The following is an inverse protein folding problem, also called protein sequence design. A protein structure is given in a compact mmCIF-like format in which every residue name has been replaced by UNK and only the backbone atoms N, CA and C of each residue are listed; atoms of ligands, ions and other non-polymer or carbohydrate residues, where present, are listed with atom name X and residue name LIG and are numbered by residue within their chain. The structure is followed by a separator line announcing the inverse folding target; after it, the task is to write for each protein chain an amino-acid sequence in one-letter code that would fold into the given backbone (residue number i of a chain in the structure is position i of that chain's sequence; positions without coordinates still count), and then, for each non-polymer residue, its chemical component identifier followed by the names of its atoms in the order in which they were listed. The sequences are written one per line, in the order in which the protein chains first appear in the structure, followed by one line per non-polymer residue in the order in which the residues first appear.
data_IF_716872434301
#
_entry.id   IF_716872434301
#
_cell.length_a   1.000
_cell.length_b   1.000
_cell.length_c   1.000
_cell.angle_alpha   90.00
_cell.angle_beta   90.00
_cell.angle_gamma   90.00
#
_symmetry.space_group_name_H-M   'P 1'
#
loop_
_entity.id
_entity.type
_entity.pdbx_description
1 polymer ?
#
# COMPACT_ATOMS: atom_id res chain seq x y z
N UNK A 1 37.46 56.76 29.38
CA UNK A 1 36.43 55.92 29.26
C UNK A 1 34.71 56.78 28.59
N UNK A 2 34.94 55.85 27.28
CA UNK A 2 33.51 55.60 26.31
C UNK A 2 32.07 55.09 26.47
N UNK A 3 31.38 54.99 27.88
CA UNK A 3 30.37 54.39 27.72
C UNK A 3 29.00 54.09 27.46
N UNK A 4 28.39 53.14 26.66
CA UNK A 4 27.41 52.75 26.20
C UNK A 4 26.39 52.30 27.08
N UNK A 5 24.84 51.98 26.59
CA UNK A 5 23.93 51.67 27.70
C UNK A 5 23.27 50.30 26.77
N UNK A 6 22.84 49.59 26.75
CA UNK A 6 21.73 48.44 26.42
C UNK A 6 20.98 47.68 26.74
N UNK A 7 19.53 47.61 26.56
CA UNK A 7 18.52 47.07 27.36
C UNK A 7 18.91 45.18 27.69
N UNK A 8 18.92 44.82 28.57
CA UNK A 8 19.35 43.60 28.91
C UNK A 8 18.40 42.64 28.28
N UNK A 9 18.93 41.31 27.97
CA UNK A 9 18.31 40.11 27.36
C UNK A 9 17.61 40.83 26.19
N UNK A 10 18.19 41.55 25.16
CA UNK A 10 18.42 41.70 23.43
C UNK A 10 18.87 40.32 23.12
N UNK A 11 18.45 39.69 22.00
CA UNK A 11 19.26 39.05 20.83
C UNK A 11 20.21 39.43 20.12
N UNK A 12 20.98 38.90 19.06
CA UNK A 12 21.65 39.39 18.31
C UNK A 12 21.06 40.38 17.28
N UNK A 13 19.39 40.18 17.12
CA UNK A 13 18.98 41.01 16.07
C UNK A 13 18.14 41.99 17.21
N UNK A 14 18.74 42.68 18.19
CA UNK A 14 18.04 43.62 19.08
C UNK A 14 16.55 43.35 19.23
N UNK A 15 16.34 42.17 19.55
CA UNK A 15 14.93 41.67 19.85
C UNK A 15 14.57 41.10 21.09
N UNK A 16 13.62 41.70 21.52
CA UNK A 16 13.42 41.07 23.27
C UNK A 16 12.10 41.01 23.31
N UNK A 17 11.35 39.94 23.92
CA UNK A 17 10.32 39.84 24.04
C UNK A 17 9.40 39.81 25.58
N UNK A 18 8.73 40.72 25.92
CA UNK A 18 7.59 40.56 27.35
C UNK A 18 6.38 40.19 27.06
N UNK A 19 5.78 38.88 27.43
CA UNK A 19 4.89 38.22 27.46
C UNK A 19 4.37 37.90 26.05
N UNK A 20 3.46 38.27 25.57
CA UNK A 20 2.97 37.52 24.21
C UNK A 20 3.67 38.50 23.06
N UNK A 21 4.42 39.67 23.30
CA UNK A 21 4.49 40.76 22.55
C UNK A 21 6.32 40.70 22.15
N UNK A 22 6.43 40.82 21.22
CA UNK A 22 8.08 41.11 20.94
C UNK A 22 8.34 42.79 19.93
N UNK A 23 9.12 43.21 20.89
CA UNK A 23 9.77 44.61 20.60
C UNK A 23 11.16 44.16 19.97
N UNK A 24 11.45 45.65 19.15
CA UNK A 24 12.67 45.55 18.51
C UNK A 24 13.59 46.94 19.51
N UNK A 25 14.72 46.88 20.18
CA UNK A 25 15.46 48.17 21.05
C UNK A 25 15.63 48.79 20.17
N UNK A 26 16.13 50.06 19.74
CA UNK A 26 17.03 50.96 19.38
C UNK A 26 17.36 51.54 20.57
N UNK A 27 19.03 52.18 20.39
CA UNK A 27 19.53 52.79 21.97
C UNK A 27 19.49 54.13 20.93
N UNK A 28 19.30 55.15 21.16
CA UNK A 28 19.94 57.05 21.03
C UNK A 28 20.62 57.89 21.76
N UNK A 29 21.39 58.48 21.26
CA UNK A 29 21.83 59.53 22.61
C UNK A 29 23.15 58.96 22.86
N UNK A 30 24.26 60.21 23.83
CA UNK A 30 25.01 60.30 24.00
C UNK A 30 25.18 60.20 25.64
N UNK A 31 26.86 60.00 25.60
CA UNK A 31 26.59 59.76 27.12
C UNK A 31 26.72 61.54 27.67
N UNK A 32 26.69 62.66 27.42
CA UNK A 32 26.48 64.49 27.86
C UNK A 32 25.35 64.22 27.95
N UNK A 33 24.37 63.95 26.54
CA UNK A 33 22.79 64.39 26.86
C UNK A 33 21.80 63.22 26.94
N UNK A 34 22.51 61.91 27.93
CA UNK A 34 22.07 60.76 28.30
C UNK A 34 21.48 59.86 27.23
N UNK A 35 21.01 58.86 27.69
CA UNK A 35 20.78 57.87 26.47
C UNK A 35 19.13 57.14 26.64
N UNK A 36 18.82 57.53 25.25
CA UNK A 36 17.17 56.60 25.41
C UNK A 36 17.30 55.44 24.82
N UNK A 37 16.27 54.22 25.40
CA UNK A 37 16.37 53.12 25.04
C UNK A 37 14.62 52.86 24.16
N UNK A 38 14.94 52.53 23.37
CA UNK A 38 13.27 52.51 22.76
C UNK A 38 12.69 51.11 22.13
N UNK A 39 12.18 50.71 22.63
CA UNK A 39 11.09 49.36 22.52
C UNK A 39 9.83 49.29 21.51
N UNK A 40 10.59 49.32 19.93
CA UNK A 40 9.40 49.58 19.13
C UNK A 40 8.61 48.28 19.38
N UNK A 41 7.25 47.98 19.41
CA UNK A 41 6.52 47.01 19.18
C UNK A 41 6.10 46.30 17.57
N UNK A 42 6.78 45.11 17.64
CA UNK A 42 6.53 44.59 16.02
C UNK A 42 4.83 43.73 16.16
N UNK A 43 5.42 44.20 14.92
CA UNK A 43 3.39 43.60 15.03
C UNK A 43 2.97 41.73 15.18
N UNK A 44 2.39 41.90 15.52
CA UNK A 44 1.47 40.48 16.74
C UNK A 44 2.25 39.61 15.49
N UNK A 45 2.92 38.78 16.19
CA UNK A 45 3.33 37.44 16.29
C UNK A 45 2.28 36.37 15.80
N UNK A 46 1.75 36.39 14.61
CA UNK A 46 0.66 35.42 14.03
C UNK A 46 1.65 33.91 13.88
N UNK A 47 1.46 33.21 14.91
CA UNK A 47 2.26 31.67 14.52
C UNK A 47 2.25 31.26 13.24
N UNK A 48 3.06 31.06 12.50
CA UNK A 48 2.87 30.91 11.03
C UNK A 48 3.06 29.30 10.63
N UNK A 49 1.91 28.81 11.01
CA UNK A 49 1.08 27.48 10.84
C UNK A 49 1.43 27.13 9.38
N UNK A 50 2.32 25.76 8.98
CA UNK A 50 3.15 25.51 8.44
C UNK A 50 1.12 25.37 6.98
N UNK A 51 1.64 25.39 5.92
CA UNK A 51 0.25 24.85 5.31
C UNK A 51 -0.19 23.30 5.49
N UNK A 52 -1.30 22.81 4.98
CA UNK A 52 -1.87 21.74 4.90
C UNK A 52 -2.16 21.11 3.45
N UNK A 53 -1.86 19.98 3.24
CA UNK A 53 -1.97 19.27 2.06
C UNK A 53 -2.99 18.09 2.14
N UNK A 54 -3.43 17.43 0.98
CA UNK A 54 -3.96 16.24 1.64
C UNK A 54 -3.41 14.93 0.56
N UNK A 55 -3.56 13.53 0.99
CA UNK A 55 -3.13 12.58 -0.29
C UNK A 55 -4.32 11.57 -0.78
N UNK A 56 -4.53 11.32 -1.65
CA UNK A 56 -5.97 10.31 -1.80
C UNK A 56 -5.10 8.69 -2.44
N UNK A 57 -5.88 8.01 -1.72
CA UNK A 57 -5.06 6.69 -2.18
C UNK A 57 -6.36 5.90 -2.60
N UNK A 58 -6.23 5.53 -3.50
CA UNK A 58 -7.46 4.57 -4.70
C UNK A 58 -6.68 3.31 -4.65
N UNK A 59 -7.16 1.91 -4.56
CA UNK A 59 -7.41 0.59 -4.81
C UNK A 59 -7.76 0.17 -5.76
N UNK A 60 -7.26 -0.76 -7.08
CA UNK A 60 -7.90 -1.16 -8.07
C UNK A 60 -7.62 -2.55 -7.97
N UNK A 61 -8.50 -3.27 -8.17
CA UNK A 61 -8.12 -4.95 -8.50
C UNK A 61 -7.64 -5.19 -9.91
N UNK A 62 -7.11 -6.10 -10.26
CA UNK A 62 -7.49 -6.91 -11.97
C UNK A 62 -7.14 -8.65 -12.15
N UNK A 63 -8.14 -8.81 -12.43
CA UNK A 63 -8.48 -10.26 -13.10
C UNK A 63 -9.42 -10.65 -12.29
N UNK A 64 -10.36 -10.29 -11.20
CA UNK A 64 -11.49 -10.27 -10.70
C UNK A 64 -12.87 -9.77 -10.86
N UNK A 65 -13.88 -10.93 -10.85
CA UNK A 65 -15.02 -10.14 -11.07
C UNK A 65 -15.26 -8.91 -10.09
N UNK A 66 -16.61 -8.04 -10.64
CA UNK A 66 -17.11 -6.76 -9.49
C UNK A 66 -17.31 -7.81 -7.88
N UNK A 67 -18.49 -8.69 -7.92
CA UNK A 67 -18.59 -9.51 -6.70
C UNK A 67 -17.34 -9.88 -6.20
N UNK A 68 -16.73 -10.65 -6.60
CA UNK A 68 -15.07 -10.64 -5.73
C UNK A 68 -14.39 -9.64 -5.41
N UNK A 69 -14.17 -8.28 -6.18
CA UNK A 69 -13.80 -7.11 -5.72
C UNK A 69 -14.61 -7.14 -4.74
N UNK A 70 -15.84 -6.83 -4.84
CA UNK A 70 -16.50 -6.14 -3.46
C UNK A 70 -16.37 -6.98 -1.87
N UNK A 71 -16.47 -8.22 -2.39
CA UNK A 71 -15.43 -8.79 -1.36
C UNK A 71 -14.32 -8.48 -0.46
N UNK A 72 -13.57 -8.06 -1.58
CA UNK A 72 -12.27 -7.53 -1.05
C UNK A 72 -11.61 -6.23 0.36
N UNK A 73 -10.74 -6.56 1.09
CA UNK A 73 -10.39 -5.00 1.99
C UNK A 73 -8.60 -5.29 2.21
N UNK A 74 -8.10 -3.87 2.30
CA UNK A 74 -6.66 -3.82 2.31
C UNK A 74 -6.37 -2.95 3.38
N UNK A 75 -5.99 -2.80 3.83
CA UNK A 75 -4.77 -1.74 4.81
C UNK A 75 -3.88 -1.14 4.45
N UNK A 76 -3.77 0.02 4.14
CA UNK A 76 -3.29 1.18 3.91
C UNK A 76 -2.41 2.32 4.97
N UNK A 77 -1.06 2.27 4.90
CA UNK A 77 -0.06 3.45 5.89
C UNK A 77 0.11 4.42 5.54
N UNK A 78 0.30 5.41 5.81
CA UNK A 78 0.75 6.58 5.35
C UNK A 78 2.41 6.89 5.84
N UNK A 79 3.05 7.39 4.80
CA UNK A 79 4.32 7.38 4.70
C UNK A 79 4.71 9.04 4.73
N UNK A 80 5.60 9.39 5.70
CA UNK A 80 6.42 10.71 5.50
C UNK A 80 7.48 10.56 5.41
N UNK A 81 8.00 11.34 4.25
CA UNK A 81 9.64 11.45 3.99
C UNK A 81 10.41 9.84 4.50
N UNK A 82 9.11 9.27 3.81
CA UNK A 82 10.23 7.93 3.32
C UNK A 82 9.87 6.83 4.68
N UNK A 83 9.57 7.46 5.27
CA UNK A 83 9.34 6.83 7.10
C UNK A 83 7.51 6.86 7.57
N UNK A 84 6.93 5.38 7.60
CA UNK A 84 6.08 4.95 7.89
C UNK A 84 5.49 5.56 9.51
N UNK A 85 4.04 6.52 9.18
CA UNK A 85 3.29 7.15 10.30
C UNK A 85 2.40 5.79 11.01
N UNK A 86 1.76 6.58 12.19
CA UNK A 86 0.80 5.79 12.77
C UNK A 86 -0.80 5.73 11.96
N UNK A 87 -0.95 6.65 11.29
CA UNK A 87 -2.05 6.80 10.81
C UNK A 87 -1.96 5.74 9.29
N UNK A 88 -3.08 5.17 9.12
CA UNK A 88 -3.84 4.07 8.10
C UNK A 88 -5.11 4.24 8.54
N UNK A 89 -5.52 3.30 6.89
CA UNK A 89 -7.08 3.61 6.51
C UNK A 89 -7.21 1.90 5.83
N UNK A 90 -8.21 1.66 5.53
CA UNK A 90 -9.11 0.60 5.22
C UNK A 90 -9.77 0.92 3.94
N UNK A 91 -9.37 -0.30 2.73
CA UNK A 91 -10.05 0.54 1.66
C UNK A 91 -11.09 -0.83 1.14
N UNK A 92 -12.02 -0.28 1.09
CA UNK A 92 -13.07 -1.70 0.71
C UNK A 92 -14.33 -1.31 -0.05
N UNK A 93 -15.45 -2.00 -0.07
CA UNK A 93 -16.36 -1.17 -1.20
C UNK A 93 -17.09 -0.37 -0.35
N UNK A 94 -17.35 -0.60 1.16
CA UNK A 94 -18.28 0.65 2.03
C UNK A 94 -17.54 2.21 1.43
N UNK A 95 -16.02 2.05 1.03
CA UNK A 95 -15.87 3.75 0.96
C UNK A 95 -15.23 3.70 -0.78
N UNK A 96 -15.49 2.82 -1.69
CA UNK A 96 -15.75 2.65 -3.02
C UNK A 96 -14.39 1.99 -3.09
N UNK A 97 -13.16 2.13 -2.54
CA UNK A 97 -11.88 1.73 -2.51
C UNK A 97 -10.88 2.98 -2.35
N UNK A 98 -11.54 3.98 -1.91
CA UNK A 98 -10.75 4.92 -1.73
C UNK A 98 -10.96 5.79 -0.58
N UNK A 99 -9.83 6.45 -0.20
CA UNK A 99 -9.80 7.47 1.13
C UNK A 99 -8.77 8.71 0.79
N UNK A 100 -9.12 9.36 1.71
CA UNK A 100 -8.03 10.56 1.51
C UNK A 100 -7.53 10.96 3.20
N UNK A 101 -6.03 11.12 3.61
CA UNK A 101 -5.34 11.43 4.37
C UNK A 101 -5.13 13.13 4.10
N UNK A 102 -6.19 13.80 5.04
CA UNK A 102 -6.25 15.15 5.14
C UNK A 102 -5.30 15.60 6.46
N UNK A 103 -5.37 17.21 6.32
CA UNK A 103 -4.36 17.71 7.24
C UNK A 103 -3.04 17.23 7.33
N UNK A 104 -2.33 17.05 5.90
CA UNK A 104 -1.00 16.76 6.20
C UNK A 104 -0.32 18.23 6.42
N UNK A 105 0.58 18.19 7.22
CA UNK A 105 1.98 19.34 7.32
C UNK A 105 2.81 19.21 5.50
N UNK A 106 2.58 20.51 5.29
CA UNK A 106 3.22 21.03 3.93
C UNK A 106 4.52 20.72 4.23
N UNK A 107 5.34 21.56 5.47
CA UNK A 107 6.62 21.03 5.89
C UNK A 107 6.42 21.44 7.47
N UNK A 108 7.26 20.41 8.16
CA UNK A 108 7.39 20.38 9.41
C UNK A 108 7.32 21.94 10.41
N UNK A 109 8.05 22.95 9.54
CA UNK A 109 7.96 24.21 9.94
C UNK A 109 8.05 25.29 8.92
N UNK A 110 7.51 26.71 9.21
CA UNK A 110 7.54 27.87 8.17
C UNK A 110 8.93 28.15 7.53
N UNK A 111 8.80 27.72 6.14
CA UNK A 111 10.50 27.98 5.46
C UNK A 111 11.26 26.52 5.50
N UNK A 112 10.52 25.40 6.12
CA UNK A 112 11.59 24.38 5.77
C UNK A 112 11.20 23.48 4.61
N UNK A 113 12.15 22.28 3.93
CA UNK A 113 11.70 21.49 3.48
C UNK A 113 10.64 20.67 3.20
N UNK A 114 9.69 20.77 2.07
CA UNK A 114 8.37 20.12 1.63
C UNK A 114 8.79 18.93 2.14
N UNK A 115 7.57 18.21 2.56
CA UNK A 115 7.02 17.33 3.55
C UNK A 115 7.12 16.40 1.99
N UNK A 116 7.23 14.95 2.01
CA UNK A 116 7.23 14.43 0.64
C UNK A 116 6.10 13.01 1.52
N UNK A 117 4.68 12.76 1.29
CA UNK A 117 4.04 11.82 1.61
C UNK A 117 3.55 10.67 0.49
N UNK A 118 3.98 9.73 0.36
CA UNK A 118 3.55 8.35 0.09
C UNK A 118 2.42 7.11 0.86
N UNK A 119 2.15 6.28 0.47
CA UNK A 119 1.28 5.12 0.93
C UNK A 119 1.72 3.82 0.81
N UNK A 120 1.64 2.25 1.95
CA UNK A 120 2.03 1.35 0.93
C UNK A 120 0.82 0.64 1.65
N UNK A 121 0.65 -0.95 1.39
CA UNK A 121 -0.71 -1.86 1.60
C UNK A 121 0.37 -2.59 2.46
N UNK A 122 -0.77 -2.62 3.17
CA UNK A 122 0.14 -3.84 3.94
C UNK A 122 -0.27 -5.33 4.22
N UNK A 123 0.27 -6.13 4.25
CA UNK A 123 -0.74 -7.74 4.36
C UNK A 123 -1.23 -8.12 6.12
N UNK A 124 -1.51 -9.15 6.00
CA UNK A 124 -2.71 -9.21 7.20
C UNK A 124 -1.81 -9.54 8.58
N UNK A 125 -0.22 -8.90 8.76
CA UNK A 125 0.56 -9.25 9.98
C UNK A 125 0.73 -7.76 10.11
N UNK A 126 -0.02 -6.81 9.44
CA UNK A 126 0.86 -5.78 9.15
C UNK A 126 2.37 -5.50 8.88
N UNK A 127 2.73 -6.52 7.73
CA UNK A 127 3.10 -6.22 6.94
C UNK A 127 3.93 -5.32 5.72
N UNK A 128 4.57 -4.47 5.42
CA UNK A 128 4.57 -3.83 4.74
C UNK A 128 4.91 -4.27 3.04
N UNK A 129 4.04 -4.12 2.13
CA UNK A 129 4.38 -4.58 0.81
C UNK A 129 5.01 -3.75 0.05
N UNK A 130 6.28 -3.80 -0.82
CA UNK A 130 6.58 -3.15 -1.56
C UNK A 130 6.49 -3.66 -3.30
N UNK A 131 7.08 -2.35 -4.04
CA UNK A 131 6.75 -3.05 -5.76
C UNK A 131 6.98 -4.21 -6.20
N UNK A 132 5.87 -4.76 -6.35
CA UNK A 132 6.47 -6.07 -7.20
C UNK A 132 5.82 -7.05 -6.30
N UNK A 133 5.83 -6.73 -4.76
CA UNK A 133 5.73 -8.10 -4.09
C UNK A 133 4.56 -8.71 -3.94
N UNK A 134 4.21 -9.89 -3.77
CA UNK A 134 3.02 -10.75 -3.77
C UNK A 134 2.42 -11.56 -2.60
N UNK A 135 0.99 -10.70 -2.17
CA UNK A 135 -0.21 -11.03 -1.35
C UNK A 135 -1.04 -12.00 -1.29
N UNK A 136 -1.13 -12.76 -0.41
CA UNK A 136 -2.46 -13.73 -0.37
C UNK A 136 -3.46 -13.00 -0.11
N UNK A 137 -4.62 -12.89 -0.60
CA UNK A 137 -5.61 -11.71 0.06
C UNK A 137 -7.17 -13.32 0.11
N UNK A 138 -7.58 -13.33 1.22
CA UNK A 138 -9.11 -14.75 0.51
C UNK A 138 -8.80 -15.20 -0.43
N UNK A 139 -7.64 -16.11 -0.56
CA UNK A 139 -6.96 -17.80 -0.82
C UNK A 139 -6.62 -17.21 -2.58
N UNK A 140 -6.36 -16.04 -2.51
CA UNK A 140 -5.84 -15.50 -3.90
C UNK A 140 -4.90 -14.70 -4.01
N UNK A 141 -3.88 -15.10 -4.38
CA UNK A 141 -2.79 -14.27 -4.66
C UNK A 141 -2.43 -13.30 -5.36
N UNK A 142 -2.11 -12.31 -5.14
CA UNK A 142 -2.08 -10.97 -6.27
C UNK A 142 -0.86 -10.24 -5.97
N UNK A 143 0.02 -9.55 -6.79
CA UNK A 143 1.12 -8.94 -7.32
C UNK A 143 0.31 -7.40 -6.79
N UNK A 144 1.41 -6.50 -6.39
CA UNK A 144 1.44 -5.16 -5.78
C UNK A 144 1.78 -4.42 -6.42
N UNK A 145 1.23 -3.24 -7.06
CA UNK A 145 1.95 -2.10 -7.97
C UNK A 145 1.49 -1.40 -7.74
N UNK A 146 2.16 -0.22 -7.50
CA UNK A 146 2.14 0.96 -7.10
C UNK A 146 2.02 2.19 -8.42
N UNK A 147 1.14 3.14 -8.96
CA UNK A 147 1.00 3.80 -9.95
C UNK A 147 0.32 4.92 -9.33
N UNK A 148 1.57 5.86 -8.88
CA UNK A 148 0.78 7.56 -8.53
C UNK A 148 0.21 7.22 -7.43
N UNK A 149 -1.35 7.66 -7.39
CA UNK A 149 -2.08 7.77 -6.39
C UNK A 149 -2.79 5.80 -6.24
N UNK A 150 -2.80 5.08 -7.23
CA UNK A 150 -3.24 4.34 -7.24
C UNK A 150 -2.46 2.82 -6.42
N UNK A 151 -3.07 1.40 -5.87
CA UNK A 151 -2.35 0.25 -5.60
C UNK A 151 -3.22 -0.42 -6.45
N UNK A 152 -2.58 -1.31 -7.18
CA UNK A 152 -3.12 -1.49 -8.64
C UNK A 152 -2.29 -3.73 -7.74
N UNK A 153 -3.87 -4.23 -7.27
CA UNK A 153 -3.58 -5.93 -7.30
C UNK A 153 -3.89 -6.59 -8.41
N UNK A 154 -2.98 -7.03 -9.28
CA UNK A 154 -3.40 -7.76 -10.15
C UNK A 154 -3.70 -9.25 -9.84
N UNK A 155 -4.00 -10.20 -9.77
CA UNK A 155 -4.40 -11.86 -9.74
C UNK A 155 -3.17 -12.58 -10.41
N UNK A 156 -2.67 -13.37 -9.62
CA UNK A 156 -1.55 -14.07 -10.19
C UNK A 156 -1.99 -15.55 -11.14
N UNK A 157 -2.08 -15.51 -12.42
CA UNK A 157 -2.57 -16.65 -12.88
C UNK A 157 -1.66 -18.16 -12.78
N UNK A 158 -2.02 -18.59 -11.48
CA UNK A 158 -1.10 -19.91 -11.39
C UNK A 158 -2.10 -21.14 -12.24
N UNK A 159 -0.72 -22.15 -12.14
CA UNK A 159 -0.96 -23.02 -12.91
C UNK A 159 -0.89 -23.93 -11.60
N UNK A 160 -1.73 -25.08 -12.39
CA UNK A 160 -2.18 -26.54 -11.55
C UNK A 160 -1.84 -27.80 -12.54
N UNK A 161 -2.08 -28.81 -11.59
CA UNK A 161 -1.91 -30.18 -12.50
C UNK A 161 -2.83 -31.03 -11.69
N UNK A 162 -3.61 -32.11 -12.86
CA UNK A 162 -4.72 -32.74 -12.19
C UNK A 162 -4.00 -34.61 -13.06
N UNK A 163 -4.20 -35.14 -11.82
CA UNK A 163 -2.70 -36.54 -12.09
C UNK A 163 -3.90 -37.93 -11.38
N UNK A 164 -3.75 -38.76 -12.39
CA UNK A 164 -4.64 -40.26 -11.14
C UNK A 164 -3.56 -41.20 -12.02
N UNK A 165 -4.35 -42.75 -11.41
CA UNK A 165 -4.26 -43.49 -11.72
C UNK A 165 -5.10 -44.45 -12.79
N UNK A 166 -5.54 -45.47 -13.36
CA UNK A 166 -6.43 -46.31 -13.82
C UNK A 166 -6.50 -47.64 -13.34
N UNK A 167 -6.96 -48.08 -12.23
CA UNK A 167 -6.85 -49.37 -11.49
C UNK A 167 -7.84 -50.37 -12.17
N UNK A 168 -7.22 -51.59 -12.45
CA UNK A 168 -8.42 -52.49 -12.82
C UNK A 168 -8.36 -53.63 -11.95
N UNK A 169 -9.66 -54.42 -11.82
CA UNK A 169 -9.71 -55.16 -10.57
C UNK A 169 -10.33 -56.26 -11.59
N UNK A 170 -10.18 -57.29 -12.25
CA UNK A 170 -10.42 -58.59 -13.02
C UNK A 170 -9.36 -59.68 -13.44
N UNK A 171 -8.95 -59.53 -12.14
CA UNK A 171 -8.38 -60.64 -11.65
C UNK A 171 -6.95 -60.98 -12.32
N UNK A 172 -6.22 -59.68 -12.92
CA UNK A 172 -4.92 -59.56 -13.65
C UNK A 172 -5.03 -60.00 -15.12
N UNK A 173 -6.38 -59.21 -15.29
CA UNK A 173 -6.29 -59.50 -17.44
C UNK A 173 -6.81 -61.29 -17.42
N UNK A 174 -7.13 -62.03 -16.76
CA UNK A 174 -7.69 -63.35 -16.94
C UNK A 174 -7.72 -63.76 -17.92
N UNK A 175 -9.17 -62.96 -18.36
CA UNK A 175 -9.85 -63.46 -19.99
C UNK A 175 -9.10 -62.73 -21.08
N UNK A 176 -8.19 -61.76 -20.93
CA UNK A 176 -7.16 -61.05 -21.81
C UNK A 176 -8.10 -60.33 -22.55
N UNK A 177 -8.92 -59.32 -21.94
CA UNK A 177 -9.69 -58.49 -22.61
C UNK A 177 -9.51 -57.09 -21.97
N UNK A 178 -8.23 -57.11 -21.26
CA UNK A 178 -8.15 -55.56 -20.90
C UNK A 178 -7.73 -54.89 -22.11
N UNK A 179 -8.59 -53.39 -22.45
CA UNK A 179 -8.37 -52.46 -23.69
C UNK A 179 -6.53 -52.30 -23.54
N UNK A 180 -5.91 -51.67 -24.22
CA UNK A 180 -4.62 -51.36 -24.32
C UNK A 180 -4.30 -49.83 -23.95
N UNK A 181 -5.95 -49.25 -24.19
CA UNK A 181 -5.71 -47.82 -23.50
C UNK A 181 -7.34 -47.49 -23.10
N UNK A 182 -7.08 -46.19 -22.15
CA UNK A 182 -8.31 -45.92 -21.84
C UNK A 182 -8.37 -44.09 -21.92
N UNK A 183 -9.19 -43.72 -22.49
CA UNK A 183 -9.16 -42.52 -22.50
C UNK A 183 -9.86 -41.97 -20.73
N UNK A 184 -9.46 -40.77 -20.67
CA UNK A 184 -9.56 -40.38 -18.88
C UNK A 184 -10.33 -38.50 -20.08
N UNK A 185 -11.49 -38.14 -19.58
CA UNK A 185 -11.84 -36.95 -19.94
C UNK A 185 -11.80 -36.05 -18.43
N UNK A 186 -11.04 -34.58 -18.98
CA UNK A 186 -11.29 -34.03 -17.29
C UNK A 186 -12.51 -33.06 -17.33
N UNK A 187 -13.11 -32.42 -16.68
CA UNK A 187 -14.24 -31.93 -16.10
C UNK A 187 -13.02 -31.06 -15.54
N UNK A 188 -14.67 -29.45 -15.54
CA UNK A 188 -13.71 -28.17 -14.72
C UNK A 188 -15.59 -28.03 -14.46
N UNK A 189 -15.57 -27.95 -12.86
CA UNK A 189 -16.84 -27.23 -12.57
C UNK A 189 -17.99 -28.37 -12.43
N UNK A 190 -17.73 -29.42 -13.24
CA UNK A 190 -18.89 -30.11 -13.73
C UNK A 190 -18.65 -30.49 -14.43
N UNK A 191 -18.42 -29.72 -15.48
CA UNK A 191 -18.55 -29.20 -17.57
C UNK A 191 -17.33 -30.42 -17.97
N UNK A 192 -17.38 -30.95 -18.88
CA UNK A 192 -16.47 -31.62 -19.85
C UNK A 192 -15.46 -30.34 -20.22
N UNK A 193 -14.47 -30.51 -20.08
CA UNK A 193 -13.16 -29.63 -20.58
C UNK A 193 -12.92 -29.82 -22.19
N UNK A 194 -13.32 -30.92 -22.42
CA UNK A 194 -12.61 -31.42 -23.65
C UNK A 194 -11.29 -31.60 -23.92
N UNK A 195 -10.70 -31.68 -23.14
CA UNK A 195 -9.09 -32.23 -22.75
C UNK A 195 -9.25 -33.68 -22.72
N UNK A 196 -8.61 -34.47 -22.92
CA UNK A 196 -8.40 -36.11 -22.94
C UNK A 196 -6.74 -36.33 -22.52
N UNK A 197 -6.48 -37.50 -21.62
CA UNK A 197 -5.68 -38.08 -21.74
C UNK A 197 -5.66 -39.65 -21.49
N UNK A 198 -4.50 -40.26 -22.51
CA UNK A 198 -4.97 -41.26 -22.71
C UNK A 198 -3.65 -42.12 -21.19
N UNK A 199 -4.26 -43.23 -20.65
CA UNK A 199 -4.29 -44.17 -19.62
C UNK A 199 -3.87 -45.34 -20.26
N UNK A 200 -2.41 -45.95 -20.36
CA UNK A 200 -2.07 -47.27 -21.17
C UNK A 200 -1.42 -48.10 -20.46
N UNK A 201 -1.15 -49.10 -20.53
CA UNK A 201 -0.04 -50.17 -20.10
C UNK A 201 1.53 -49.54 -20.34
N UNK A 202 1.44 -48.92 -20.92
CA UNK A 202 3.08 -48.47 -21.20
C UNK A 202 3.44 -47.31 -20.07
N UNK A 203 2.26 -46.61 -19.69
CA UNK A 203 2.60 -46.02 -18.51
C UNK A 203 2.13 -46.04 -17.30
N UNK A 204 2.22 -46.74 -17.22
CA UNK A 204 1.45 -47.85 -15.60
C UNK A 204 -0.15 -47.64 -15.07
N UNK A 205 -0.80 -47.07 -16.41
CA UNK A 205 -2.23 -46.46 -16.28
C UNK A 205 -2.32 -45.21 -15.90
N UNK A 206 -1.26 -44.57 -15.51
CA UNK A 206 -1.14 -43.30 -14.49
C UNK A 206 -1.21 -42.24 -16.12
N UNK A 207 -2.45 -41.23 -15.67
CA UNK A 207 -2.45 -39.71 -16.69
C UNK A 207 -2.50 -38.66 -16.08
N UNK A 208 -2.21 -37.61 -16.20
CA UNK A 208 -2.07 -36.12 -16.03
C UNK A 208 -2.59 -35.23 -17.00
N UNK A 209 -2.93 -34.50 -16.47
CA UNK A 209 -3.40 -33.09 -17.24
C UNK A 209 -2.71 -31.51 -16.44
N UNK A 210 -1.77 -31.13 -17.32
CA UNK A 210 -1.01 -30.29 -16.89
C UNK A 210 -0.92 -28.80 -17.40
N UNK A 211 -0.57 -27.81 -16.86
CA UNK A 211 -0.85 -26.55 -17.19
C UNK A 211 -2.28 -25.59 -17.12
N UNK A 212 -3.29 -26.32 -15.78
CA UNK A 212 -4.67 -26.09 -16.37
C UNK A 212 -4.92 -24.82 -15.24
N UNK A 213 -5.42 -24.08 -15.48
CA UNK A 213 -5.36 -22.62 -14.73
C UNK A 213 -6.45 -22.72 -13.07
N UNK A 214 -6.08 -22.12 -12.28
CA UNK A 214 -6.40 -22.08 -11.39
C UNK A 214 -7.91 -21.48 -11.07
N UNK A 215 -8.06 -20.00 -11.68
CA UNK A 215 -9.06 -19.73 -11.68
C UNK A 215 -9.47 -19.56 -12.93
N UNK A 216 -11.21 -19.41 -12.91
CA UNK A 216 -11.58 -18.41 -13.91
C UNK A 216 -11.26 -17.00 -14.11
N UNK A 217 -12.11 -16.64 -15.56
CA UNK A 217 -11.61 -15.58 -15.69
C UNK A 217 -12.26 -14.34 -14.94
N UNK A 218 -13.33 -14.84 -13.89
CA UNK A 218 -13.88 -14.16 -13.04
C UNK A 218 -12.95 -14.05 -11.54
N UNK A 219 -11.73 -14.25 -11.62
CA UNK A 219 -10.96 -15.05 -10.68
C UNK A 219 -11.93 -15.91 -9.55
N UNK A 220 -12.81 -16.84 -10.08
CA UNK A 220 -13.37 -18.05 -9.32
C UNK A 220 -12.69 -19.15 -8.95
N UNK A 221 -12.44 -19.81 -8.16
CA UNK A 221 -11.37 -21.28 -8.05
C UNK A 221 -12.14 -22.18 -9.20
N UNK A 222 -11.25 -22.92 -10.04
CA UNK A 222 -11.83 -23.97 -11.15
C UNK A 222 -11.73 -25.22 -10.11
N UNK A 223 -12.49 -26.09 -10.23
CA UNK A 223 -12.62 -27.61 -9.46
C UNK A 223 -12.54 -28.47 -10.72
N UNK A 224 -11.62 -29.17 -10.86
CA UNK A 224 -11.21 -30.44 -11.76
C UNK A 224 -11.56 -31.73 -11.14
#
# INVERSE_FOLDING_TARGET
YTYTVREHGLNAQNKIEYGASRYTASTDGTMDQGYTITNKKSMPWVPMIPATTSLTVTKQWEGLSQANIDAQSVKVVLYKNGVATTRNTTLDKNNNFKATFAGLLDADTVGAAKNVYSFRELDANDGVLEEGSTVTINNRTFKVHYDGKKIVNTLVDTKTEVSGKKIWDDANNQDGKRPDEVTVHLHANGTDTGKTAKATKASNWEYSFKNLNVYDENGDAITY
#
